data_IF_344501573192
#
_entry.id   IF_344501573192
#
_cell.length_a   1.000
_cell.length_b   1.000
_cell.length_c   1.000
_cell.angle_alpha   90.00
_cell.angle_beta   90.00
_cell.angle_gamma   90.00
#
_symmetry.space_group_name_H-M   'P 1'
#
loop_
_entity.id
_entity.type
_entity.pdbx_description
1 polymer ?
#
# COMPACT_ATOMS: atom_id res chain seq x y z
N UNK A 1 0.62 32.92 26.26
CA UNK A 1 -1.00 33.34 25.93
C UNK A 1 -0.54 34.54 24.99
N UNK A 2 -1.25 34.77 23.60
CA UNK A 2 -0.65 35.66 22.46
C UNK A 2 0.92 35.63 21.91
N UNK A 3 0.90 35.61 20.73
CA UNK A 3 0.47 35.80 19.28
C UNK A 3 1.28 35.58 18.55
N UNK A 4 0.66 34.19 17.33
CA UNK A 4 1.68 34.10 16.38
C UNK A 4 1.20 35.29 14.85
N UNK A 5 1.93 35.91 14.23
CA UNK A 5 1.59 36.56 13.19
C UNK A 5 1.46 36.17 12.10
N UNK A 6 0.41 36.38 11.47
CA UNK A 6 0.27 36.64 9.43
C UNK A 6 1.67 36.98 9.11
N UNK A 7 1.92 36.08 8.81
CA UNK A 7 2.53 36.55 6.48
C UNK A 7 1.75 35.64 5.91
N UNK A 8 1.18 36.71 4.87
CA UNK A 8 0.34 36.11 3.57
C UNK A 8 1.60 36.39 2.56
N UNK A 9 2.32 35.78 1.85
CA UNK A 9 2.44 36.10 0.61
C UNK A 9 1.31 36.22 -0.53
N UNK A 10 1.30 37.23 -1.25
CA UNK A 10 0.54 37.48 -2.28
C UNK A 10 1.12 36.24 -3.60
N UNK A 11 0.96 35.69 -4.11
CA UNK A 11 1.19 34.94 -5.61
C UNK A 11 0.12 35.80 -6.51
N UNK A 12 0.67 36.89 -6.99
CA UNK A 12 -0.05 37.35 -8.38
C UNK A 12 1.00 36.79 -9.97
N UNK A 13 0.11 35.97 -10.52
CA UNK A 13 0.26 35.82 -11.80
C UNK A 13 0.63 35.32 -12.20
N UNK A 14 0.52 33.98 -12.08
CA UNK A 14 0.98 32.24 -13.04
C UNK A 14 -0.73 31.47 -13.82
N UNK A 15 -1.01 31.74 -14.84
CA UNK A 15 -1.36 30.80 -15.50
C UNK A 15 -1.66 29.70 -15.03
N UNK A 16 -1.92 29.09 -13.78
CA UNK A 16 -2.10 26.99 -13.41
C UNK A 16 -2.71 26.91 -14.97
N UNK A 17 -2.08 26.11 -15.48
CA UNK A 17 -2.36 24.99 -16.69
C UNK A 17 -3.16 24.07 -15.57
N UNK A 18 -4.93 23.43 -16.30
CA UNK A 18 -5.80 22.35 -15.59
C UNK A 18 -5.10 21.39 -15.20
N UNK A 19 -3.87 21.13 -16.20
CA UNK A 19 -3.29 19.66 -15.56
C UNK A 19 -2.64 19.29 -14.19
N UNK A 20 -2.19 21.07 -13.81
CA UNK A 20 -1.17 20.90 -12.46
C UNK A 20 -2.13 20.61 -10.99
N UNK A 21 -3.45 21.05 -11.19
CA UNK A 21 -4.59 21.10 -10.00
C UNK A 21 -5.00 19.51 -9.63
N UNK A 22 -4.32 18.42 -10.54
CA UNK A 22 -4.83 16.71 -9.94
C UNK A 22 -3.37 16.21 -8.75
N UNK A 23 -2.76 17.01 -8.27
CA UNK A 23 -1.46 16.55 -8.03
C UNK A 23 -1.31 16.62 -6.32
N UNK A 24 -2.54 16.63 -5.64
CA UNK A 24 -2.49 16.85 -4.17
C UNK A 24 -3.34 15.74 -3.24
N UNK A 25 -2.43 14.31 -3.82
CA UNK A 25 -2.54 13.05 -2.81
C UNK A 25 -1.37 12.80 -2.23
N UNK A 26 -1.47 13.43 -1.18
CA UNK A 26 -0.19 12.87 -0.06
C UNK A 26 -0.67 11.65 0.52
N UNK A 27 -0.20 10.66 -0.21
CA UNK A 27 -0.32 9.23 0.69
C UNK A 27 0.86 9.36 1.39
N UNK A 28 0.47 9.72 3.15
CA UNK A 28 1.47 9.09 3.39
C UNK A 28 1.55 7.70 4.44
N UNK A 29 3.28 6.95 4.06
CA UNK A 29 3.24 5.51 4.18
C UNK A 29 3.44 5.83 5.97
N UNK A 30 2.89 4.97 6.56
CA UNK A 30 3.46 4.86 7.96
C UNK A 30 3.82 3.16 8.03
N UNK A 31 5.08 2.54 8.66
CA UNK A 31 5.54 2.11 8.34
C UNK A 31 5.70 1.02 10.16
N UNK A 32 5.22 0.15 9.98
CA UNK A 32 5.00 -0.41 11.50
C UNK A 32 6.63 -1.35 11.45
N UNK A 33 8.11 -1.45 11.68
CA UNK A 33 8.83 -2.54 12.14
C UNK A 33 9.21 -2.55 10.60
N UNK A 34 11.07 -2.67 11.09
CA UNK A 34 12.05 -2.48 9.58
C UNK A 34 12.45 -3.28 9.38
N UNK A 35 11.85 -4.87 9.76
CA UNK A 35 12.36 -6.38 9.37
C UNK A 35 11.32 -7.00 8.37
N UNK A 36 11.62 -7.61 7.66
CA UNK A 36 11.20 -8.54 6.95
C UNK A 36 9.81 -9.07 7.69
N UNK A 37 8.72 -9.52 7.29
CA UNK A 37 7.89 -9.75 8.12
C UNK A 37 7.47 -11.54 7.87
N UNK A 38 7.48 -12.19 8.88
CA UNK A 38 6.97 -13.59 8.83
C UNK A 38 5.48 -13.72 9.34
N UNK A 39 4.71 -13.71 8.17
CA UNK A 39 3.33 -13.70 7.80
C UNK A 39 2.75 -14.96 7.87
N UNK A 40 1.60 -14.85 8.77
CA UNK A 40 0.75 -16.45 9.11
C UNK A 40 0.05 -16.37 7.46
N UNK A 41 -0.71 -17.72 7.61
CA UNK A 41 -1.66 -17.88 6.07
C UNK A 41 -2.70 -16.60 6.14
N UNK A 42 -3.64 -16.59 7.37
CA UNK A 42 -4.44 -15.54 7.64
C UNK A 42 -3.80 -14.20 6.92
N UNK A 43 -3.15 -13.44 7.92
CA UNK A 43 -2.14 -12.39 7.24
C UNK A 43 -1.75 -12.41 6.05
N UNK A 44 -1.75 -13.23 5.20
CA UNK A 44 -0.68 -13.19 3.83
C UNK A 44 -2.46 -12.84 3.10
N UNK A 45 -3.69 -13.80 3.96
CA UNK A 45 -4.91 -14.00 2.41
C UNK A 45 -5.43 -12.38 2.52
N UNK A 46 -5.53 -11.80 3.61
CA UNK A 46 -6.09 -10.37 3.98
C UNK A 46 -5.16 -9.38 3.48
N UNK A 47 -4.31 -9.47 3.43
CA UNK A 47 -3.07 -8.26 2.48
C UNK A 47 -3.02 -8.62 1.28
N UNK A 48 -3.43 -9.58 0.39
CA UNK A 48 -3.30 -10.00 -1.03
C UNK A 48 -4.28 -10.05 -1.39
N UNK A 49 -6.03 -10.08 -0.53
CA UNK A 49 -7.01 -9.90 -0.84
C UNK A 49 -7.81 -11.58 -1.73
N UNK A 50 -7.14 -12.80 -0.98
CA UNK A 50 -7.65 -13.51 -1.56
C UNK A 50 -8.28 -14.80 -0.19
N UNK A 51 -8.61 -15.82 -0.09
CA UNK A 51 -9.40 -16.67 0.68
C UNK A 51 -7.88 -16.99 1.53
N UNK A 52 -8.25 -17.92 2.41
CA UNK A 52 -7.29 -18.54 3.64
C UNK A 52 -6.78 -19.63 2.47
N UNK A 53 -8.10 -20.42 1.76
CA UNK A 53 -7.76 -21.87 1.36
C UNK A 53 -7.28 -21.50 -0.38
N UNK A 54 -7.20 -20.32 -0.50
CA UNK A 54 -6.31 -20.23 -1.47
C UNK A 54 -4.34 -19.78 -1.26
N UNK A 55 -4.27 -19.51 -0.29
CA UNK A 55 -2.86 -19.36 -0.06
C UNK A 55 -2.41 -20.74 0.28
N UNK A 56 -3.09 -21.46 1.17
CA UNK A 56 -2.91 -23.19 1.41
C UNK A 56 -2.73 -23.55 -0.01
N UNK A 57 -3.82 -23.50 -0.90
CA UNK A 57 -3.53 -24.18 -2.08
C UNK A 57 -2.11 -23.92 -2.89
N UNK A 58 -2.04 -22.70 -2.86
CA UNK A 58 -0.17 -22.04 -3.24
C UNK A 58 0.54 -22.54 -2.65
N UNK A 59 0.57 -23.12 -1.72
CA UNK A 59 1.36 -23.54 -0.48
C UNK A 59 1.68 -25.04 -0.18
N UNK A 60 0.43 -25.61 -1.15
CA UNK A 60 0.90 -27.24 -1.66
C UNK A 60 1.28 -27.35 -2.78
N UNK A 61 0.63 -26.19 -3.87
CA UNK A 61 1.56 -26.56 -5.33
C UNK A 61 3.00 -25.67 -4.73
N UNK A 62 3.56 -25.94 -4.02
CA UNK A 62 5.10 -25.05 -3.92
C UNK A 62 5.31 -24.07 -4.32
N UNK A 63 4.32 -22.86 -4.67
CA UNK A 63 4.53 -21.75 -5.09
C UNK A 63 5.16 -20.87 -4.52
N UNK A 64 4.95 -21.11 -3.42
CA UNK A 64 5.28 -19.80 -2.13
C UNK A 64 6.06 -20.92 -1.02
N UNK A 65 7.30 -20.05 -0.48
CA UNK A 65 8.07 -20.99 0.36
C UNK A 65 7.58 -20.82 1.69
N UNK A 66 7.95 -21.34 2.70
CA UNK A 66 7.02 -21.81 4.11
C UNK A 66 7.98 -21.42 5.02
N UNK A 67 8.14 -20.94 6.36
CA UNK A 67 8.39 -21.64 7.32
C UNK A 67 7.95 -22.26 8.44
N UNK A 68 8.40 -22.50 9.43
CA UNK A 68 7.64 -22.98 10.85
C UNK A 68 7.77 -22.02 11.79
N UNK A 69 6.99 -20.95 12.41
CA UNK A 69 7.61 -20.12 13.60
C UNK A 69 7.95 -21.38 14.60
N UNK A 70 8.40 -20.53 15.88
CA UNK A 70 8.74 -21.35 17.22
C UNK A 70 7.17 -22.00 17.81
N UNK A 71 5.95 -21.50 17.72
CA UNK A 71 4.98 -22.06 17.89
C UNK A 71 4.21 -23.69 16.90
N UNK A 72 5.05 -23.62 15.83
CA UNK A 72 5.04 -25.22 15.15
C UNK A 72 3.84 -24.51 14.37
N UNK A 73 3.53 -23.10 13.79
CA UNK A 73 2.52 -22.61 12.62
C UNK A 73 3.22 -22.07 11.24
N UNK A 74 2.81 -22.97 10.33
CA UNK A 74 2.80 -22.25 8.72
C UNK A 74 3.45 -20.96 8.70
N UNK A 75 4.66 -19.99 8.10
CA UNK A 75 4.37 -18.80 8.32
C UNK A 75 5.41 -18.22 6.97
N UNK A 76 4.97 -17.28 6.26
CA UNK A 76 5.94 -16.80 5.06
C UNK A 76 6.37 -15.40 5.43
N UNK A 77 7.50 -15.36 4.83
CA UNK A 77 8.18 -14.26 4.66
C UNK A 77 7.04 -13.14 3.63
N UNK A 78 7.14 -12.59 3.97
CA UNK A 78 6.66 -11.20 3.60
C UNK A 78 7.07 -11.03 2.00
N UNK A 79 8.67 -11.22 1.70
CA UNK A 79 9.48 -11.14 0.37
C UNK A 79 9.21 -11.93 -0.71
N UNK A 80 8.79 -13.41 0.19
CA UNK A 80 8.57 -14.46 -0.74
C UNK A 80 6.70 -14.30 -1.58
N UNK A 81 6.19 -13.57 -0.28
CA UNK A 81 4.84 -13.40 -0.86
C UNK A 81 4.68 -12.18 -1.80
N UNK A 82 5.63 -11.32 -1.84
CA UNK A 82 5.96 -10.00 -3.12
C UNK A 82 6.31 -10.81 -4.52
N UNK A 83 6.90 -11.73 -4.34
CA UNK A 83 7.30 -12.41 -5.66
C UNK A 83 6.04 -13.28 -5.89
N UNK A 84 5.34 -13.92 -5.61
CA UNK A 84 4.39 -14.63 -5.45
C UNK A 84 2.85 -13.66 -6.13
N UNK A 85 2.77 -12.51 -5.66
CA UNK A 85 2.12 -11.66 -6.16
C UNK A 85 2.44 -10.58 -7.41
N UNK A 86 3.87 -10.74 -7.71
CA UNK A 86 4.44 -9.96 -8.85
C UNK A 86 4.23 -10.93 -10.39
N UNK A 87 4.18 -12.06 -9.77
CA UNK A 87 4.17 -13.33 -10.52
C UNK A 87 2.47 -13.77 -10.72
N UNK A 88 1.58 -12.98 -9.92
CA UNK A 88 0.30 -13.39 -10.65
C UNK A 88 -0.03 -12.13 -11.14
N UNK A 89 -0.23 -10.66 -10.96
CA UNK A 89 -0.47 -9.83 -11.52
C UNK A 89 -0.85 -9.44 -12.60
N UNK A 90 -0.81 -10.66 -13.53
CA UNK A 90 -1.17 -11.23 -14.63
C UNK A 90 -2.41 -11.45 -15.34
N UNK A 91 -3.16 -11.79 -14.03
CA UNK A 91 -4.68 -12.22 -13.90
C UNK A 91 -5.25 -11.27 -13.22
N UNK A 92 -6.82 -10.55 -13.18
CA UNK A 92 -7.16 -10.14 -12.57
C UNK A 92 -7.79 -11.19 -11.10
N UNK A 93 -7.39 -10.34 -10.41
CA UNK A 93 -7.72 -11.30 -8.92
C UNK A 93 -9.33 -11.28 -8.80
N UNK A 94 -10.12 -12.32 -8.83
CA UNK A 94 -11.35 -12.48 -8.62
C UNK A 94 -12.02 -11.68 -7.17
N UNK A 95 -13.05 -10.32 -7.76
CA UNK A 95 -13.60 -9.71 -6.17
C UNK A 95 -14.84 -10.64 -5.51
N UNK A 96 -13.86 -11.70 -4.50
CA UNK A 96 -14.99 -12.06 -3.83
C UNK A 96 -14.51 -12.40 -2.16
N UNK A 97 -14.17 -10.93 -2.41
CA UNK A 97 -13.90 -10.86 -0.38
C UNK A 97 -14.38 -9.16 -0.03
N UNK A 98 -15.78 -8.76 0.05
CA UNK A 98 -16.42 -7.57 0.57
C UNK A 98 -16.30 -7.27 1.50
N UNK A 99 -15.12 -6.34 2.10
CA UNK A 99 -14.95 -6.03 3.49
C UNK A 99 -15.01 -4.17 3.12
N UNK A 100 -15.86 -4.05 3.34
CA UNK A 100 -16.16 -2.31 3.63
C UNK A 100 -15.64 -2.15 4.92
N UNK A 101 -14.54 -1.70 5.02
CA UNK A 101 -14.50 -0.95 6.34
C UNK A 101 -13.76 0.56 5.77
N UNK A 102 -14.67 1.49 6.02
CA UNK A 102 -14.70 2.65 5.91
C UNK A 102 -14.29 3.74 7.26
N UNK A 103 -12.75 3.24 7.73
CA UNK A 103 -12.10 3.75 8.70
C UNK A 103 -11.49 5.18 7.96
N UNK A 104 -11.45 5.27 7.28
CA UNK A 104 -11.71 6.86 6.16
C UNK A 104 -10.10 6.99 6.14
N UNK A 105 -9.35 6.21 5.40
CA UNK A 105 -8.21 6.73 4.97
C UNK A 105 -6.96 6.02 4.74
N UNK A 106 -7.39 4.69 5.82
CA UNK A 106 -5.95 3.97 6.77
C UNK A 106 -5.81 2.78 5.60
N UNK A 107 -4.58 2.58 4.77
CA UNK A 107 -5.15 1.28 3.72
C UNK A 107 -3.86 0.44 4.10
N UNK A 108 -3.80 -0.75 4.78
CA UNK A 108 -2.53 -1.35 5.58
C UNK A 108 -2.90 -2.64 4.34
N UNK A 109 -1.12 -2.66 4.08
CA UNK A 109 -0.90 -3.51 2.77
C UNK A 109 0.23 -3.93 2.93
N UNK A 110 0.94 -4.78 2.16
CA UNK A 110 1.84 -5.27 1.70
C UNK A 110 2.87 -4.32 1.18
N UNK A 111 3.93 -3.89 0.70
CA UNK A 111 4.88 -3.14 0.07
C UNK A 111 4.95 -4.03 -0.94
N UNK A 112 5.33 -3.89 -2.30
CA UNK A 112 4.70 -5.15 -3.14
C UNK A 112 6.49 -4.25 -4.46
N UNK A 113 6.46 -2.83 -4.08
CA UNK A 113 7.54 -2.27 -4.86
C UNK A 113 7.76 -1.33 -4.81
N UNK A 114 9.27 -0.67 -4.43
CA UNK A 114 9.73 0.56 -4.71
C UNK A 114 10.76 0.64 -5.40
N UNK A 115 10.26 2.12 -6.16
CA UNK A 115 11.28 2.69 -7.17
C UNK A 115 11.58 3.98 -6.63
N UNK A 116 12.87 4.09 -6.87
CA UNK A 116 13.59 5.51 -6.14
C UNK A 116 14.50 6.15 -7.40
N UNK A 117 13.80 7.03 -7.52
CA UNK A 117 15.05 8.39 -8.13
C UNK A 117 15.64 9.34 -6.86
N UNK A 118 16.62 10.17 -7.26
CA UNK A 118 17.30 11.35 -6.44
C UNK A 118 16.88 11.48 -5.53
N UNK A 119 15.19 12.13 -5.82
CA UNK A 119 14.26 13.06 -4.91
C UNK A 119 12.96 12.44 -4.81
N UNK A 120 12.37 11.60 -5.99
CA UNK A 120 11.44 11.04 -5.29
C UNK A 120 11.17 9.91 -5.41
N UNK A 121 10.33 8.96 -4.66
CA UNK A 121 10.02 7.72 -5.12
C UNK A 121 8.34 6.97 -5.28
N UNK A 122 8.30 5.87 -5.67
CA UNK A 122 7.27 5.48 -6.25
C UNK A 122 6.96 4.35 -5.07
N UNK A 123 5.75 4.09 -4.09
CA UNK A 123 5.75 3.08 -3.18
C UNK A 123 4.13 2.38 -3.57
N UNK A 124 4.43 1.28 -4.15
CA UNK A 124 3.11 0.34 -4.28
C UNK A 124 3.10 -0.89 -3.34
N UNK A 125 1.69 -0.59 -2.51
CA UNK A 125 1.24 -1.81 -1.63
C UNK A 125 -0.25 -2.29 -2.02
N UNK A 126 0.13 -3.52 -1.77
CA UNK A 126 -1.25 -4.37 -2.23
C UNK A 126 -2.09 -4.67 -0.93
N UNK A 127 -3.38 -4.04 -1.07
CA UNK A 127 -4.29 -3.73 0.05
C UNK A 127 -5.63 -4.58 0.11
N UNK A 128 -5.26 -5.71 -0.21
CA UNK A 128 -6.73 -6.83 0.07
C UNK A 128 -6.98 -6.79 -2.08
N UNK A 129 -7.72 -6.65 -2.11
CA UNK A 129 -7.72 -6.59 -3.77
C UNK A 129 -7.44 -5.58 -4.83
N UNK A 130 -6.94 -4.24 -3.56
CA UNK A 130 -6.89 -3.06 -4.29
C UNK A 130 -5.11 -2.58 -4.32
N UNK A 131 -4.58 -2.52 -5.72
CA UNK A 131 -3.44 -1.55 -5.38
C UNK A 131 -2.95 0.29 -4.98
N UNK A 132 -2.64 0.54 -4.29
CA UNK A 132 -2.35 1.51 -3.44
C UNK A 132 -0.81 2.49 -3.85
N UNK A 133 -1.14 3.18 -4.31
CA UNK A 133 0.34 3.68 -5.36
C UNK A 133 1.04 4.99 -4.34
N UNK A 134 2.11 5.34 -3.91
CA UNK A 134 2.16 6.28 -3.46
C UNK A 134 3.21 7.28 -3.58
N UNK A 135 3.63 8.41 -3.67
CA UNK A 135 4.53 9.25 -4.21
C UNK A 135 5.50 9.71 -2.99
N UNK A 136 6.30 9.88 -2.31
CA UNK A 136 6.74 10.47 -1.54
C UNK A 136 8.38 10.65 -1.74
N UNK A 137 8.95 11.85 -0.76
CA UNK A 137 10.47 12.05 -1.09
C UNK A 137 10.99 10.63 -0.72
N UNK A 138 12.29 10.26 -1.41
CA UNK A 138 13.33 9.34 -1.54
C UNK A 138 13.99 9.20 -0.18
N UNK A 139 14.24 10.23 0.30
CA UNK A 139 14.77 10.81 2.05
C UNK A 139 13.05 10.05 3.04
N UNK A 140 12.26 10.23 2.88
CA UNK A 140 11.44 9.56 3.52
C UNK A 140 11.10 7.90 3.03
N UNK A 141 10.88 7.40 2.12
CA UNK A 141 11.35 5.94 2.03
C UNK A 141 12.74 5.46 2.75
N UNK A 142 13.89 5.76 2.96
CA UNK A 142 14.86 5.97 3.41
C UNK A 142 14.48 5.60 5.10
N UNK A 143 14.12 7.02 5.55
CA UNK A 143 13.59 7.46 6.81
C UNK A 143 13.05 6.08 7.59
N UNK A 144 11.65 5.60 6.72
CA UNK A 144 10.65 4.44 6.82
C UNK A 144 11.11 2.95 7.01
N UNK A 145 12.89 3.22 6.04
CA UNK A 145 13.21 1.72 6.04
C UNK A 145 12.12 0.92 4.99
N UNK A 146 11.28 1.96 3.66
CA UNK A 146 10.09 0.43 3.04
C UNK A 146 10.93 -0.06 1.97
N UNK A 147 10.94 -0.99 2.27
CA UNK A 147 11.41 -2.41 1.18
C UNK A 147 9.94 -3.17 0.65
N UNK A 148 10.42 -3.72 -0.42
CA UNK A 148 9.41 -4.99 -0.41
C UNK A 148 9.44 -6.04 0.10
N UNK A 149 7.93 -6.74 0.33
CA UNK A 149 7.92 -7.47 1.69
C UNK A 149 7.59 -7.40 3.01
N UNK A 150 7.58 -5.61 3.21
CA UNK A 150 6.75 -5.21 4.58
C UNK A 150 5.72 -4.84 4.50
N UNK A 151 5.11 -4.80 6.29
CA UNK A 151 3.53 -4.66 5.98
C UNK A 151 3.50 -3.08 6.31
N UNK A 152 2.87 -2.08 5.62
CA UNK A 152 2.71 -0.41 5.50
C UNK A 152 1.22 -0.36 5.68
N UNK A 153 1.00 0.87 6.22
CA UNK A 153 -0.25 1.40 6.37
C UNK A 153 -0.16 2.89 5.57
N UNK A 154 -0.57 2.96 4.75
CA UNK A 154 -0.82 4.15 3.65
C UNK A 154 -2.27 4.88 4.20
N UNK A 155 -1.75 5.77 4.63
CA UNK A 155 -2.86 7.15 5.05
C UNK A 155 -3.25 8.02 4.08
N UNK A 156 -4.31 8.37 3.74
CA UNK A 156 -5.21 9.32 3.04
C UNK A 156 -4.83 10.53 3.67
N UNK A 157 -4.80 11.90 3.81
CA UNK A 157 -5.01 12.89 4.21
C UNK A 157 -6.93 13.70 3.08
N UNK A 158 -8.23 12.34 3.34
CA UNK A 158 -8.79 13.18 2.57
C UNK A 158 -9.46 14.35 3.10
N UNK A 159 -8.79 15.31 2.05
CA UNK A 159 -10.03 17.16 1.87
C UNK A 159 -10.72 16.75 0.77
N UNK A 160 -10.40 15.80 -0.59
CA UNK A 160 -11.55 15.50 -1.19
C UNK A 160 -11.75 13.92 -1.35
N UNK A 161 -12.82 13.68 -1.76
CA UNK A 161 -13.69 12.86 -1.69
C UNK A 161 -14.45 12.77 -3.42
N UNK A 162 -13.98 11.39 -4.13
CA UNK A 162 -14.94 11.63 -6.05
C UNK A 162 -15.25 10.54 -5.54
N UNK A 163 -16.67 10.16 -6.00
CA UNK A 163 -17.53 9.23 -6.03
C UNK A 163 -17.83 9.22 -7.58
N UNK A 164 -17.65 7.88 -8.00
CA UNK A 164 -18.40 7.74 -9.70
C UNK A 164 -19.06 6.42 -9.41
N UNK A 165 -20.23 6.74 -10.03
CA UNK A 165 -21.33 5.06 -10.47
C UNK A 165 -20.64 4.85 -12.03
N UNK A 166 -20.82 3.74 -11.96
CA UNK A 166 -21.21 2.94 -13.93
C UNK A 166 -22.01 3.17 -14.01
N UNK A 167 -22.02 4.16 -15.33
CA UNK A 167 -23.10 4.45 -16.27
C UNK A 167 -23.79 3.13 -17.16
N UNK A 168 -24.75 2.63 -16.64
CA UNK A 168 -25.17 1.31 -16.99
C UNK A 168 -25.89 2.37 -18.55
N UNK A 169 -25.65 1.61 -19.73
CA UNK A 169 -25.62 2.32 -21.31
C UNK A 169 -27.33 2.11 -21.74
#
# INVERSE_FOLDING_TARGET
>A
MKLIGRIAPTLSDHRWSTADAQLRLIFAVVSDNAEPTLLRVKRVAELVGVSDDTVRRWIAAGQVPTEVDAAGRTVLAGADVVELVRARAKAPLDDEIGVERSARNNFVGLVVEVRSDPVMSQVVLQCGAHEVTSLMSTDAVRELGLVPGMVATAVVKATTVMVETKRDG
#
